data_IF_581459393899
#
_entry.id   IF_581459393899
#
_cell.length_a   1.000
_cell.length_b   1.000
_cell.length_c   1.000
_cell.angle_alpha   90.00
_cell.angle_beta   90.00
_cell.angle_gamma   90.00
#
_symmetry.space_group_name_H-M   'P 1'
#
loop_
_entity.id
_entity.type
_entity.pdbx_description
1 polymer ?
#
# COMPACT_ATOMS: atom_id res chain seq x y z
N UNK A 1 -3.42 -39.62 35.35
CA UNK A 1 -3.13 -38.47 34.88
C UNK A 1 -3.48 -37.18 35.32
N UNK A 2 -2.47 -35.90 35.73
CA UNK A 2 -2.68 -35.33 36.47
C UNK A 2 -3.73 -33.77 36.14
N UNK A 3 -4.53 -33.46 36.48
CA UNK A 3 -6.10 -32.67 35.85
C UNK A 3 -4.97 -31.36 35.19
N UNK A 4 -4.03 -30.92 35.97
CA UNK A 4 -3.70 -29.83 34.92
C UNK A 4 -3.06 -30.18 33.84
N UNK A 5 -2.31 -31.18 33.06
CA UNK A 5 -2.32 -31.52 31.96
C UNK A 5 -3.50 -31.47 31.24
N UNK A 6 -4.32 -31.83 31.40
CA UNK A 6 -5.62 -31.79 30.37
C UNK A 6 -5.81 -30.28 30.05
N UNK A 7 -5.70 -29.37 31.48
CA UNK A 7 -5.91 -27.86 31.36
C UNK A 7 -4.81 -27.36 30.36
N UNK A 8 -3.68 -27.46 30.49
CA UNK A 8 -2.98 -27.38 29.50
C UNK A 8 -2.85 -27.52 28.06
N UNK A 9 -3.09 -28.92 27.56
CA UNK A 9 -3.70 -29.35 26.66
C UNK A 9 -4.79 -28.38 26.12
N UNK A 10 -5.64 -28.14 26.58
CA UNK A 10 -7.10 -27.20 25.73
C UNK A 10 -6.37 -26.24 26.05
N UNK A 11 -5.66 -25.38 26.93
CA UNK A 11 -5.19 -23.98 26.41
C UNK A 11 -4.12 -23.85 25.07
N UNK A 12 -3.63 -24.96 24.66
CA UNK A 12 -2.52 -25.41 23.96
C UNK A 12 -3.38 -25.23 22.47
N UNK A 13 -4.93 -26.20 22.49
CA UNK A 13 -5.99 -26.14 21.64
C UNK A 13 -6.43 -24.86 21.02
N UNK A 14 -6.77 -24.23 22.14
CA UNK A 14 -7.35 -22.99 22.14
C UNK A 14 -6.22 -21.97 21.19
N UNK A 15 -5.17 -21.77 21.57
CA UNK A 15 -4.14 -21.17 21.45
C UNK A 15 -3.66 -21.50 19.51
N UNK A 16 -3.68 -23.02 19.41
CA UNK A 16 -3.57 -23.11 18.20
C UNK A 16 -4.71 -22.52 16.88
N UNK A 17 -5.92 -22.90 17.47
CA UNK A 17 -7.21 -22.68 16.86
C UNK A 17 -7.57 -21.38 16.21
N UNK A 18 -6.96 -20.32 17.58
CA UNK A 18 -6.60 -18.55 17.19
C UNK A 18 -5.53 -18.56 16.28
N UNK A 19 -4.28 -19.33 16.48
CA UNK A 19 -3.08 -19.04 14.70
C UNK A 19 -3.83 -19.20 13.81
N UNK A 20 -4.68 -20.60 13.70
CA UNK A 20 -5.46 -20.87 12.46
C UNK A 20 -6.29 -20.25 12.40
N UNK A 21 -7.50 -19.19 12.94
CA UNK A 21 -8.24 -18.16 12.06
C UNK A 21 -7.64 -16.69 12.11
N UNK A 22 -6.25 -16.58 12.48
CA UNK A 22 -5.33 -15.76 12.21
C UNK A 22 -5.16 -15.41 10.66
N UNK A 23 -4.73 -16.60 10.38
CA UNK A 23 -3.96 -17.29 9.19
C UNK A 23 -4.68 -17.43 8.18
N UNK A 24 -5.90 -18.03 8.42
CA UNK A 24 -7.39 -17.93 7.03
C UNK A 24 -7.19 -16.46 7.27
N UNK A 25 -7.50 -15.26 8.17
CA UNK A 25 -8.28 -13.98 7.73
C UNK A 25 -6.81 -13.82 7.13
N UNK A 26 -5.82 -13.60 7.28
CA UNK A 26 -4.53 -12.97 6.27
C UNK A 26 -4.58 -13.49 4.98
N UNK A 27 -5.11 -14.93 4.62
CA UNK A 27 -5.54 -15.66 3.19
C UNK A 27 -6.21 -14.85 2.38
N UNK A 28 -7.55 -14.80 3.04
CA UNK A 28 -8.78 -14.44 2.71
C UNK A 28 -9.02 -12.51 2.64
N UNK A 29 -8.05 -12.16 3.46
CA UNK A 29 -8.18 -10.60 3.34
C UNK A 29 -6.44 -10.71 3.52
N UNK A 30 -6.31 -10.31 2.06
CA UNK A 30 -4.85 -9.57 1.76
C UNK A 30 -5.06 -8.09 2.19
N UNK A 31 -4.48 -7.59 3.18
CA UNK A 31 -4.63 -6.37 3.70
C UNK A 31 -3.60 -5.57 2.29
N UNK A 32 -4.58 -4.70 1.69
CA UNK A 32 -4.18 -4.21 0.59
C UNK A 32 -2.77 -3.40 0.70
N UNK A 33 -1.73 -3.64 1.67
CA UNK A 33 -0.34 -3.26 1.78
C UNK A 33 0.41 -4.55 0.57
N UNK A 34 -0.07 -5.72 0.57
CA UNK A 34 0.45 -6.88 -0.36
C UNK A 34 0.25 -6.43 -1.52
N UNK A 35 -0.80 -5.56 -2.16
CA UNK A 35 -0.57 -5.26 -3.59
C UNK A 35 0.26 -3.97 -3.83
N UNK A 36 0.71 -2.86 -2.96
CA UNK A 36 1.49 -2.23 -2.78
C UNK A 36 2.95 -2.19 -2.99
N UNK A 37 3.35 -3.63 -2.40
CA UNK A 37 4.64 -3.88 -2.51
C UNK A 37 5.27 -4.43 -4.24
N UNK A 38 4.23 -4.25 -5.46
CA UNK A 38 4.69 -5.58 -6.24
C UNK A 38 4.45 -4.06 -7.48
N UNK A 39 4.35 -2.68 -7.17
CA UNK A 39 4.93 -1.71 -8.20
C UNK A 39 6.38 -1.38 -7.12
N UNK A 40 7.51 -1.10 -7.96
CA UNK A 40 8.07 -0.79 -7.59
C UNK A 40 8.34 1.09 -7.83
N UNK A 41 8.19 2.09 -6.63
CA UNK A 41 7.60 2.98 -6.58
C UNK A 41 9.27 3.85 -6.44
N UNK A 42 10.48 2.62 -6.57
CA UNK A 42 11.37 3.74 -6.91
C UNK A 42 11.83 5.07 -7.41
N UNK A 43 11.06 4.96 -8.78
CA UNK A 43 10.76 5.34 -9.55
C UNK A 43 9.74 6.63 -9.35
N UNK A 44 9.16 6.50 -8.29
CA UNK A 44 7.78 7.76 -8.03
C UNK A 44 8.41 8.11 -6.99
N UNK A 45 8.11 9.50 -7.08
CA UNK A 45 8.49 10.79 -6.77
C UNK A 45 7.34 11.77 -6.44
N UNK A 46 7.05 11.80 -5.06
CA UNK A 46 6.08 12.54 -3.89
C UNK A 46 5.99 13.66 -3.88
N UNK A 47 5.68 14.86 -4.13
CA UNK A 47 5.80 15.91 -3.54
C UNK A 47 4.00 16.74 -2.88
N UNK A 48 4.42 17.14 -1.62
CA UNK A 48 2.55 17.80 -1.42
C UNK A 48 2.95 18.90 -1.17
N UNK A 49 1.70 19.34 -0.99
CA UNK A 49 0.96 20.92 -2.23
C UNK A 49 0.27 21.39 -0.97
N UNK A 50 -0.80 22.68 -0.72
CA UNK A 50 -1.76 22.60 0.09
C UNK A 50 -2.94 22.50 -0.11
N UNK A 51 -3.30 21.55 -1.60
CA UNK A 51 -4.45 21.49 -1.93
C UNK A 51 -4.14 19.57 -2.56
N UNK A 52 -3.31 19.22 -1.92
CA UNK A 52 -3.08 18.00 -2.75
C UNK A 52 -1.51 17.50 -2.40
N UNK A 53 -1.43 15.71 -3.30
CA UNK A 53 0.10 15.87 -3.88
C UNK A 53 0.26 15.63 -5.04
N UNK A 54 1.15 16.06 -5.42
CA UNK A 54 2.38 15.51 -6.84
C UNK A 54 2.62 14.00 -6.88
N UNK A 55 2.27 13.59 -7.87
CA UNK A 55 3.41 12.31 -8.17
C UNK A 55 4.35 12.41 -9.61
N UNK A 56 5.19 12.44 -9.42
CA UNK A 56 5.87 11.84 -10.80
C UNK A 56 7.15 10.79 -10.79
N UNK A 57 6.36 10.26 -12.12
CA UNK A 57 7.19 9.02 -12.84
C UNK A 57 8.29 9.12 -13.45
N UNK A 58 9.72 8.66 -12.71
CA UNK A 58 11.19 9.22 -12.98
C UNK A 58 11.27 8.36 -14.31
N UNK A 59 10.54 7.17 -14.81
CA UNK A 59 10.95 6.62 -16.31
C UNK A 59 10.21 7.33 -17.09
N UNK A 60 9.09 7.88 -17.00
CA UNK A 60 8.22 8.48 -18.00
C UNK A 60 8.31 9.85 -18.11
N UNK A 61 8.26 10.85 -16.96
CA UNK A 61 8.57 11.82 -16.44
C UNK A 61 7.37 12.56 -16.49
N UNK A 62 6.19 11.66 -16.32
CA UNK A 62 5.08 12.25 -15.95
C UNK A 62 4.59 12.62 -14.84
N UNK A 63 3.62 13.32 -14.58
CA UNK A 63 3.30 14.13 -13.21
C UNK A 63 1.38 14.15 -13.03
N UNK A 64 0.88 13.97 -12.11
CA UNK A 64 -0.11 13.29 -11.83
C UNK A 64 -0.60 14.52 -10.85
N UNK A 65 -1.32 14.77 -10.22
CA UNK A 65 -2.01 15.87 -9.21
C UNK A 65 -2.92 14.79 -8.72
N UNK A 66 -3.11 14.64 -7.28
CA UNK A 66 -3.91 13.94 -6.51
C UNK A 66 -4.53 15.09 -5.61
N UNK A 67 -5.51 15.67 -5.94
CA UNK A 67 -6.22 16.96 -4.98
C UNK A 67 -6.83 15.90 -3.89
N UNK A 68 -6.89 16.84 -2.54
CA UNK A 68 -7.26 16.52 -1.63
C UNK A 68 -9.03 16.68 -1.74
N UNK A 69 -10.16 15.18 -1.46
CA UNK A 69 -11.32 15.66 -1.92
C UNK A 69 -11.65 15.54 -3.40
N UNK A 70 -10.80 14.88 -4.97
CA UNK A 70 -10.92 14.45 -5.50
C UNK A 70 -10.78 13.16 -5.79
N UNK A 71 -11.81 12.34 -6.26
CA UNK A 71 -11.46 10.57 -6.91
C UNK A 71 -10.20 10.58 -7.13
N UNK A 72 -10.43 11.37 -8.69
CA UNK A 72 -9.47 11.37 -9.69
C UNK A 72 -8.22 12.07 -9.69
N UNK A 73 -7.16 11.44 -10.31
CA UNK A 73 -6.10 12.09 -10.29
C UNK A 73 -5.91 12.76 -11.67
N UNK A 74 -5.37 14.24 -11.71
CA UNK A 74 -5.49 15.86 -12.62
C UNK A 74 -4.34 15.29 -13.39
N UNK A 75 -4.41 14.78 -14.70
CA UNK A 75 -2.96 14.60 -15.20
C UNK A 75 -2.29 16.06 -15.38
N UNK A 76 -0.74 16.60 -15.03
CA UNK A 76 -0.17 17.85 -15.34
C UNK A 76 0.18 18.14 -16.36
N UNK A 77 1.28 17.04 -16.48
CA UNK A 77 1.98 16.97 -17.81
C UNK A 77 3.03 16.00 -17.87
N UNK A 78 3.89 15.78 -19.09
CA UNK A 78 5.06 15.04 -18.99
C UNK A 78 6.18 16.49 -19.28
N UNK A 79 7.38 15.68 -18.09
CA UNK A 79 8.50 16.35 -17.91
C UNK A 79 9.47 15.60 -18.50
N UNK A 80 10.40 16.27 -19.90
CA UNK A 80 11.13 15.82 -20.64
C UNK A 80 12.46 15.76 -20.09
N UNK A 81 12.74 16.98 -19.14
CA UNK A 81 14.05 17.88 -19.10
C UNK A 81 14.21 18.80 -17.88
N UNK A 82 14.71 18.69 -16.72
CA UNK A 82 15.20 19.37 -15.35
C UNK A 82 15.52 20.89 -16.08
N UNK A 83 14.20 21.54 -15.90
CA UNK A 83 13.86 23.00 -16.37
C UNK A 83 13.77 23.47 -17.65
N UNK A 84 13.09 21.88 -18.21
CA UNK A 84 11.91 22.35 -19.60
C UNK A 84 10.27 22.77 -19.30
N UNK A 85 9.56 23.41 -20.15
CA UNK A 85 8.59 23.55 -19.64
C UNK A 85 7.85 22.07 -19.94
N UNK A 86 6.12 22.26 -19.00
CA UNK A 86 5.68 20.27 -18.81
C UNK A 86 5.11 20.36 -20.66
N UNK A 87 5.10 19.40 -21.14
CA UNK A 87 4.34 19.30 -22.29
C UNK A 87 2.97 18.52 -21.85
N UNK A 88 2.00 19.18 -22.41
CA UNK A 88 0.81 18.17 -22.73
C UNK A 88 0.24 17.83 -23.72
N UNK A 89 0.35 16.21 -23.92
CA UNK A 89 0.40 15.90 -24.75
C UNK A 89 -1.36 15.09 -24.79
#
# INVERSE_FOLDING_TARGET
MRRNDLLYNILLGVIALSLVVIATALIIRPDSIQAQSRADFSDLKLAYTRGGFLLMDSASGEIWMYSFGRQQPDFIGTLEKIGSPLTRR
#
